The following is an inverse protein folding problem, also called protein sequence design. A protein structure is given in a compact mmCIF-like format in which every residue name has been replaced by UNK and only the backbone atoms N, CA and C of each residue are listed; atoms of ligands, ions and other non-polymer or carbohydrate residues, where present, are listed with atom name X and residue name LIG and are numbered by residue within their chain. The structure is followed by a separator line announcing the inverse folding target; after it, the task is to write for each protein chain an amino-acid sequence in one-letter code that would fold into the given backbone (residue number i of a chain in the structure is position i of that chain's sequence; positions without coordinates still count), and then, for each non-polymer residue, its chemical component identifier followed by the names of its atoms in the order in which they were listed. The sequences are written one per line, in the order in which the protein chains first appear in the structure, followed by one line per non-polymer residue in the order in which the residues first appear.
data_IF_388642296515
#
_entry.id   IF_388642296515
#
_cell.length_a   1.000
_cell.length_b   1.000
_cell.length_c   1.000
_cell.angle_alpha   90.00
_cell.angle_beta   90.00
_cell.angle_gamma   90.00
#
_symmetry.space_group_name_H-M   'P 1'
#
loop_
_entity.id
_entity.type
_entity.pdbx_description
1 polymer ?
#
# COMPACT_ATOMS: atom_id res chain seq x y z
N UNK A 1 7.45 -11.65 -15.62
CA UNK A 1 8.60 -11.16 -14.77
C UNK A 1 8.45 -10.27 -13.65
N UNK A 2 8.93 -10.94 -13.09
CA UNK A 2 8.98 -9.99 -11.39
C UNK A 2 9.99 -8.70 -11.75
N UNK A 3 9.02 -7.83 -11.64
CA UNK A 3 9.62 -6.40 -11.30
C UNK A 3 10.45 -6.27 -10.19
N UNK A 4 11.86 -6.66 -10.40
CA UNK A 4 12.67 -6.29 -9.37
C UNK A 4 12.89 -4.93 -9.02
N UNK A 5 12.29 -4.93 -7.91
CA UNK A 5 12.34 -3.62 -6.78
C UNK A 5 13.12 -3.00 -6.19
N UNK A 6 14.40 -2.46 -6.87
CA UNK A 6 16.12 -2.65 -6.21
C UNK A 6 15.82 -1.08 -5.08
N UNK A 7 16.34 -1.44 -3.91
CA UNK A 7 16.69 -0.36 -2.73
C UNK A 7 17.07 0.96 -3.20
N UNK A 8 15.90 2.14 -3.06
CA UNK A 8 16.70 3.80 -4.14
C UNK A 8 17.78 4.22 -3.08
N UNK A 9 17.85 3.87 -1.69
CA UNK A 9 18.73 4.76 -1.06
C UNK A 9 20.35 3.53 -1.14
N UNK A 10 20.05 2.53 -0.84
CA UNK A 10 21.31 1.74 -0.85
C UNK A 10 21.79 0.65 -2.48
N UNK A 11 20.68 0.87 -3.03
CA UNK A 11 21.18 -0.16 -4.00
C UNK A 11 20.78 -1.43 -4.22
N UNK A 12 20.40 -2.25 -3.00
CA UNK A 12 20.25 -3.38 -3.26
C UNK A 12 19.17 -3.96 -3.13
N UNK A 13 18.83 -5.13 -3.69
CA UNK A 13 18.26 -6.30 -4.50
C UNK A 13 17.42 -6.68 -3.70
N UNK A 14 17.66 -6.77 -1.88
CA UNK A 14 17.31 -7.59 -0.97
C UNK A 14 16.00 -7.01 -0.33
N UNK A 15 14.73 -6.76 -0.95
CA UNK A 15 13.34 -6.18 -0.96
C UNK A 15 12.37 -6.93 -0.40
N UNK A 16 11.70 -6.97 0.53
CA UNK A 16 10.56 -7.36 0.98
C UNK A 16 9.69 -6.50 1.21
N UNK A 17 8.30 -7.13 0.41
CA UNK A 17 6.89 -6.61 -0.03
C UNK A 17 5.99 -6.90 1.61
N UNK A 18 5.22 -6.06 1.81
CA UNK A 18 4.49 -6.63 2.67
C UNK A 18 3.44 -5.51 3.09
N UNK A 19 2.10 -6.62 3.72
CA UNK A 19 1.47 -5.08 4.46
C UNK A 19 2.03 -4.77 5.64
N UNK A 20 2.01 -3.05 5.96
CA UNK A 20 1.96 -2.20 7.05
C UNK A 20 0.81 -2.48 8.06
N UNK A 21 1.09 -3.69 9.40
CA UNK A 21 0.35 -3.94 10.65
C UNK A 21 0.39 -3.82 11.74
N UNK A 22 -0.60 -2.73 12.25
CA UNK A 22 -0.37 -2.10 14.27
C UNK A 22 1.16 -1.42 14.31
N UNK A 23 1.06 -0.88 15.00
CA UNK A 23 0.57 -0.47 16.67
C UNK A 23 -0.18 0.77 16.11
N UNK A 24 0.68 2.15 15.86
CA UNK A 24 0.34 3.39 15.62
C UNK A 24 0.02 3.58 14.49
N UNK A 25 -1.16 3.15 14.07
CA UNK A 25 -2.16 3.44 12.50
C UNK A 25 -1.29 4.92 11.44
N UNK A 26 -0.86 3.91 10.61
CA UNK A 26 -0.41 4.91 9.42
C UNK A 26 -1.97 5.38 8.67
N UNK A 27 -2.81 6.12 9.29
CA UNK A 27 -3.97 7.10 8.61
C UNK A 27 -3.84 7.93 7.44
N UNK A 28 -3.86 7.55 6.33
CA UNK A 28 -4.23 8.56 5.25
C UNK A 28 -5.50 9.02 5.50
N UNK A 29 -5.67 10.72 5.56
CA UNK A 29 -6.56 11.49 5.45
C UNK A 29 -6.66 12.05 4.57
N UNK A 30 -7.77 12.15 4.04
CA UNK A 30 -8.27 13.25 2.58
C UNK A 30 -8.13 14.58 3.26
N UNK A 31 -7.67 14.94 2.45
CA UNK A 31 -7.59 16.59 2.68
C UNK A 31 -8.31 17.33 1.41
N UNK A 32 -8.70 16.76 0.57
CA UNK A 32 -9.96 17.21 -0.64
C UNK A 32 -10.86 16.01 -0.64
N UNK A 33 -12.04 16.37 -0.49
CA UNK A 33 -13.45 15.75 -0.50
C UNK A 33 -13.63 15.17 -1.99
N UNK A 34 -13.08 14.20 -2.62
CA UNK A 34 -13.26 13.54 -4.11
C UNK A 34 -13.50 12.13 -3.75
N UNK A 35 -13.17 11.10 -2.91
CA UNK A 35 -13.56 9.58 -2.66
C UNK A 35 -13.26 8.97 -1.50
N UNK A 36 -13.95 8.48 -1.10
CA UNK A 36 -13.89 7.45 0.01
C UNK A 36 -12.97 6.67 -0.22
N UNK A 37 -12.06 6.09 0.42
CA UNK A 37 -11.30 5.29 0.47
C UNK A 37 -11.91 3.88 1.26
N UNK A 38 -12.03 2.79 1.02
CA UNK A 38 -12.94 1.82 1.68
C UNK A 38 -12.29 1.65 3.04
N UNK A 39 -12.59 0.74 3.71
CA UNK A 39 -12.09 0.51 4.89
C UNK A 39 -11.48 -0.72 4.89
N UNK A 40 -11.51 -1.32 4.21
CA UNK A 40 -11.14 -3.10 3.99
C UNK A 40 -9.98 -2.86 3.00
N UNK A 41 -9.17 -1.32 2.43
CA UNK A 41 -7.95 -1.04 1.87
C UNK A 41 -6.44 -1.18 2.61
N UNK A 42 -5.47 -1.97 2.64
CA UNK A 42 -4.68 -2.26 3.35
C UNK A 42 -3.17 -1.35 2.55
N UNK A 43 -2.45 -0.59 3.32
CA UNK A 43 -1.26 -0.17 2.86
C UNK A 43 0.03 -1.34 2.69
N UNK A 44 0.15 -1.56 1.48
CA UNK A 44 1.50 -2.37 1.00
C UNK A 44 2.70 -1.60 0.74
N UNK A 45 3.68 -2.05 1.30
CA UNK A 45 4.93 -1.59 1.20
C UNK A 45 5.82 -2.47 1.06
N UNK A 46 7.18 -1.92 0.31
CA UNK A 46 8.35 -2.59 0.51
C UNK A 46 9.46 -2.41 1.82
N UNK A 47 10.11 -2.95 1.90
CA UNK A 47 11.01 -3.09 3.02
C UNK A 47 12.78 -3.20 2.44
N UNK A 48 13.48 -3.03 2.48
CA UNK A 48 14.91 -3.23 2.61
C UNK A 48 15.30 -4.08 3.89
N UNK A 49 15.85 -5.15 3.37
CA UNK A 49 16.63 -5.99 4.92
C UNK A 49 18.00 -5.62 5.26
N UNK A 50 18.48 -4.99 4.16
CA UNK A 50 20.01 -3.98 4.27
C UNK A 50 19.50 -2.96 5.44
N UNK A 51 19.26 -1.99 5.17
CA UNK A 51 19.29 -0.91 4.95
C UNK A 51 17.85 -0.26 5.80
N UNK A 52 17.46 -0.97 5.81
CA UNK A 52 15.72 -0.44 6.83
C UNK A 52 14.97 0.47 5.93
N UNK A 53 15.40 0.69 5.10
CA UNK A 53 14.54 1.84 4.28
C UNK A 53 13.01 1.07 3.74
N UNK A 54 12.22 1.79 3.45
CA UNK A 54 10.69 1.44 3.76
C UNK A 54 10.39 2.80 2.80
N UNK A 55 10.18 1.70 1.42
CA UNK A 55 9.71 2.35 -0.13
C UNK A 55 8.07 2.18 -0.23
N UNK A 56 8.13 2.79 -1.99
CA UNK A 56 6.97 1.74 -2.95
C UNK A 56 5.53 2.07 -1.80
N UNK A 57 4.87 3.00 -1.44
CA UNK A 57 3.97 2.76 -0.52
C UNK A 57 2.56 2.87 -1.38
N UNK A 58 1.76 1.57 -1.26
CA UNK A 58 0.55 2.10 -2.58
C UNK A 58 -0.55 1.40 -1.81
N UNK A 59 -1.46 1.60 -1.79
CA UNK A 59 -3.04 0.96 -1.16
C UNK A 59 -3.60 -0.35 -1.77
N UNK A 60 -3.94 -1.10 -1.60
CA UNK A 60 -4.19 -2.54 -1.90
C UNK A 60 -5.91 -2.23 -2.35
N UNK A 61 -6.44 -2.19 -3.05
CA UNK A 61 -7.91 -1.87 -3.57
C UNK A 61 -8.22 -0.22 -3.21
N UNK A 62 -7.72 0.55 -4.08
CA UNK A 62 -7.42 1.70 -4.32
C UNK A 62 -8.94 2.54 -4.60
N UNK A 63 -9.76 1.59 -5.24
CA UNK A 63 -11.10 1.97 -5.81
C UNK A 63 -12.40 1.37 -5.45
N UNK A 64 -12.75 1.87 -4.85
CA UNK A 64 -15.06 1.07 -4.27
C UNK A 64 -15.33 0.84 -5.83
N UNK A 65 -15.49 -0.21 -6.33
CA UNK A 65 -16.37 -0.97 -7.33
C UNK A 65 -17.44 -1.12 -6.32
N UNK A 66 -18.69 -0.29 -6.82
CA UNK A 66 -19.89 -0.34 -6.37
C UNK A 66 -20.00 -1.72 -7.50
N UNK A 67 -20.55 -3.16 -7.57
CA UNK A 67 -21.15 -3.75 -8.00
C UNK A 67 -22.53 -3.48 -7.63
N UNK A 68 -23.07 -3.17 -7.81
CA UNK A 68 -24.64 -2.96 -8.60
C UNK A 68 -25.46 -4.21 -8.24
N UNK A 69 -26.53 -4.85 -7.70
CA UNK A 69 -27.31 -5.83 -7.67
C UNK A 69 -28.65 -4.86 -7.36
N UNK A 70 -29.50 -4.58 -8.21
CA UNK A 70 -30.86 -4.44 -7.53
C UNK A 70 -31.50 -5.70 -7.06
N UNK A 71 -32.32 -6.19 -6.30
CA UNK A 71 -33.08 -7.14 -5.62
C UNK A 71 -34.42 -6.76 -6.39
N UNK A 72 -34.66 -7.53 -7.30
CA UNK A 72 -36.52 -7.35 -7.91
C UNK A 72 -37.39 -7.31 -6.84
#
# INVERSE_FOLDING_TARGET
MADIKVCPECGSEEVIEGYLVSHGTVRFYETVPTSKIPRSSAVLACACSQCGTVFNLKLENPGFREKKKRKE
#
